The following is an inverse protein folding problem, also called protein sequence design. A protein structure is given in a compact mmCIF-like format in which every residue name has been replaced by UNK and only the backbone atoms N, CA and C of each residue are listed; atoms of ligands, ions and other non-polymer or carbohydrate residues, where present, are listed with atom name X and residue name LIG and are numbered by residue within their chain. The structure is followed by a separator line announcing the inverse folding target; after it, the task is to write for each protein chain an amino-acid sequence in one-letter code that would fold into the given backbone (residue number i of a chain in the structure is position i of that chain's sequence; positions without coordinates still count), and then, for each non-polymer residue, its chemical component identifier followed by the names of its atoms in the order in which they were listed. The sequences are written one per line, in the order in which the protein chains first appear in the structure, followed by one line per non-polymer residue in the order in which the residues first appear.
data_IF_640607877997
#
_entry.id   IF_640607877997
#
_cell.length_a   1.000
_cell.length_b   1.000
_cell.length_c   1.000
_cell.angle_alpha   90.00
_cell.angle_beta   90.00
_cell.angle_gamma   90.00
#
_symmetry.space_group_name_H-M   'P 1'
#
loop_
_entity.id
_entity.type
_entity.pdbx_description
1 polymer ?
#
# COMPACT_ATOMS: atom_id res chain seq x y z
N UNK A 1 7.09 23.81 -24.69
CA UNK A 1 6.99 22.74 -24.66
C UNK A 1 7.21 21.95 -24.02
N UNK A 2 6.28 20.33 -23.40
CA UNK A 2 6.34 19.64 -22.33
C UNK A 2 7.06 18.33 -22.78
N UNK A 3 7.97 18.27 -22.52
CA UNK A 3 9.18 17.18 -22.69
C UNK A 3 8.65 15.45 -23.11
N UNK A 4 8.58 14.95 -24.05
CA UNK A 4 7.83 14.13 -23.95
C UNK A 4 8.47 12.76 -22.47
N UNK A 5 9.33 12.31 -21.93
CA UNK A 5 9.34 12.26 -20.63
C UNK A 5 8.49 11.96 -19.60
N UNK A 6 7.74 13.08 -19.89
CA UNK A 6 6.95 13.76 -18.69
C UNK A 6 5.30 13.21 -18.67
N UNK A 7 4.89 13.31 -20.47
CA UNK A 7 3.51 12.55 -20.44
C UNK A 7 3.55 11.11 -20.52
N UNK A 8 5.00 10.37 -20.29
CA UNK A 8 5.04 8.95 -20.26
C UNK A 8 5.18 8.84 -18.78
N UNK A 9 5.65 9.95 -17.97
CA UNK A 9 5.74 9.27 -16.01
C UNK A 9 4.17 9.39 -15.58
N UNK A 10 3.79 10.47 -15.96
CA UNK A 10 1.99 10.47 -15.98
C UNK A 10 1.38 9.64 -16.39
N UNK A 11 1.14 9.35 -17.31
CA UNK A 11 0.40 7.75 -17.43
C UNK A 11 0.71 6.45 -17.01
N UNK A 12 2.41 6.91 -16.87
CA UNK A 12 2.58 5.21 -15.90
C UNK A 12 1.84 5.27 -14.29
N UNK A 13 1.89 6.85 -13.78
CA UNK A 13 1.47 6.75 -12.69
C UNK A 13 0.23 6.77 -12.37
N UNK A 14 -0.83 7.26 -13.49
CA UNK A 14 -2.16 6.84 -13.07
C UNK A 14 -2.88 5.24 -13.97
N UNK A 15 -1.69 5.13 -14.67
CA UNK A 15 -2.24 3.12 -14.84
C UNK A 15 -1.88 2.50 -13.19
N UNK A 16 -0.68 2.25 -13.02
CA UNK A 16 -0.67 1.95 -11.29
C UNK A 16 -1.53 2.08 -10.96
N UNK A 17 -1.71 3.46 -10.46
CA UNK A 17 -2.50 4.50 -9.55
C UNK A 17 -3.90 3.67 -9.24
N UNK A 18 -4.86 3.76 -10.70
CA UNK A 18 -5.92 2.93 -10.87
C UNK A 18 -6.09 1.39 -10.54
N UNK A 19 -5.42 0.86 -11.41
CA UNK A 19 -5.15 -0.88 -10.94
C UNK A 19 -4.84 -0.71 -9.83
N UNK A 20 -3.79 -0.09 -8.82
CA UNK A 20 -3.54 -0.67 -7.38
C UNK A 20 -5.09 -0.13 -6.62
N UNK A 21 -5.52 1.20 -6.77
CA UNK A 21 -6.33 1.15 -5.85
C UNK A 21 -7.79 0.89 -5.54
N UNK A 22 -7.98 0.21 -6.65
CA UNK A 22 -9.35 -0.77 -7.37
C UNK A 22 -9.48 -1.75 -6.76
N UNK A 23 -7.92 -2.65 -7.03
CA UNK A 23 -7.68 -3.95 -6.15
C UNK A 23 -7.48 -3.73 -4.83
N UNK A 24 -6.44 -2.99 -4.40
CA UNK A 24 -6.65 -2.87 -2.97
C UNK A 24 -7.64 -2.91 -1.93
N UNK A 25 -8.63 -2.13 -1.73
CA UNK A 25 -9.77 -3.38 -1.21
C UNK A 25 -10.17 -4.62 -0.86
N UNK A 26 -10.18 -5.05 -1.80
CA UNK A 26 -10.23 -6.90 -2.17
C UNK A 26 -9.34 -7.75 -1.59
N UNK A 27 -8.20 -6.95 -1.94
CA UNK A 27 -6.56 -7.59 -1.07
C UNK A 27 -6.72 -7.63 0.37
N UNK A 28 -7.66 -6.33 0.97
CA UNK A 28 -7.34 -6.24 2.46
C UNK A 28 -8.40 -6.27 3.32
N UNK A 29 -9.47 -6.31 2.97
CA UNK A 29 -10.70 -6.97 3.22
C UNK A 29 -10.92 -8.37 3.89
N UNK A 30 -10.24 -9.30 3.27
CA UNK A 30 -10.50 -10.38 3.63
C UNK A 30 -9.06 -10.46 4.78
N UNK A 31 -8.35 -9.87 4.73
CA UNK A 31 -6.88 -9.97 5.81
C UNK A 31 -7.49 -9.42 7.24
N UNK A 32 -8.19 -8.03 7.04
CA UNK A 32 -8.47 -7.45 7.93
C UNK A 32 -9.58 -8.78 8.81
N UNK A 33 -10.53 -9.41 8.08
CA UNK A 33 -11.41 -10.10 8.63
C UNK A 33 -10.89 -11.26 9.62
N UNK A 34 -9.40 -11.97 8.65
CA UNK A 34 -8.90 -12.88 9.28
C UNK A 34 -7.57 -12.72 10.32
N UNK A 35 -7.64 -11.31 10.32
CA UNK A 35 -6.41 -11.14 11.46
C UNK A 35 -7.41 -10.55 12.79
N UNK A 36 -8.39 -9.86 13.00
CA UNK A 36 -9.53 -9.82 13.64
C UNK A 36 -9.84 -10.81 14.36
N UNK A 37 -10.76 -11.72 13.59
CA UNK A 37 -10.74 -13.35 14.26
C UNK A 37 -9.64 -13.95 14.91
N UNK A 38 -8.66 -13.87 14.12
CA UNK A 38 -7.26 -14.86 15.04
C UNK A 38 -6.91 -13.77 16.04
N UNK A 39 -7.18 -12.80 16.22
CA UNK A 39 -6.54 -12.18 17.62
C UNK A 39 -7.64 -11.92 18.34
N UNK A 40 -9.48 -11.94 18.08
CA UNK A 40 -10.48 -12.10 19.01
C UNK A 40 -10.48 -13.41 19.89
N UNK A 41 -9.64 -14.68 19.12
CA UNK A 41 -9.61 -16.01 19.46
C UNK A 41 -9.03 -16.40 20.51
N UNK A 42 -8.00 -15.59 21.08
CA UNK A 42 -6.53 -15.73 21.93
C UNK A 42 -6.81 -14.73 23.12
N UNK A 43 -6.86 -15.61 23.98
CA UNK A 43 -6.57 -15.08 25.39
C UNK A 43 -4.96 -13.82 25.80
N UNK A 44 -5.03 -12.95 26.51
CA UNK A 44 -4.57 -11.72 26.87
C UNK A 44 -4.87 -10.54 25.80
N UNK A 45 -5.51 -10.54 24.81
CA UNK A 45 -5.94 -9.44 23.69
C UNK A 45 -6.74 -8.76 24.73
N UNK A 46 -6.54 -7.53 25.38
CA UNK A 46 -7.33 -6.69 25.91
C UNK A 46 -8.70 -6.17 25.46
N UNK A 47 -9.87 -6.11 25.55
CA UNK A 47 -10.95 -6.01 24.68
C UNK A 47 -10.74 -4.01 24.04
N UNK A 48 -10.27 -3.19 24.74
CA UNK A 48 -9.84 -2.12 24.59
C UNK A 48 -8.87 -2.18 23.16
N UNK A 49 -7.49 -3.13 23.25
CA UNK A 49 -7.04 -3.12 22.52
C UNK A 49 -7.74 -3.80 20.51
N UNK A 50 -8.64 -4.50 21.30
CA UNK A 50 -8.99 -5.26 20.12
C UNK A 50 -9.80 -4.09 19.37
N UNK A 51 -10.87 -3.36 20.44
CA UNK A 51 -11.61 -2.67 19.61
C UNK A 51 -10.94 -1.26 19.11
N UNK A 52 -9.52 -0.88 19.43
CA UNK A 52 -8.28 0.18 18.50
C UNK A 52 -8.18 -0.65 17.49
N UNK A 53 -8.25 -1.74 17.44
CA UNK A 53 -7.16 -2.25 15.77
C UNK A 53 -8.84 -2.22 15.07
N UNK A 54 -9.74 -2.59 15.55
CA UNK A 54 -11.11 -2.98 14.77
C UNK A 54 -11.07 -1.24 14.30
N UNK A 55 -11.32 -0.55 15.37
CA UNK A 55 -11.58 0.56 15.01
C UNK A 55 -10.98 1.68 13.83
N UNK A 56 -9.16 1.27 13.94
CA UNK A 56 -8.36 1.70 12.94
C UNK A 56 -8.32 0.72 11.65
N UNK A 57 -8.80 -0.53 11.47
CA UNK A 57 -8.70 -0.90 11.07
C UNK A 57 -9.95 -0.81 9.65
N UNK A 58 -11.24 -0.56 10.58
CA UNK A 58 -12.42 -0.06 9.66
C UNK A 58 -11.89 1.35 9.17
N UNK A 59 -11.83 1.98 9.97
CA UNK A 59 -10.85 3.78 9.53
C UNK A 59 -11.07 3.73 7.89
N UNK A 60 -9.33 2.63 8.42
CA UNK A 60 -8.48 2.71 6.74
C UNK A 60 -9.20 1.69 5.80
N UNK A 61 -10.40 0.71 6.18
CA UNK A 61 -11.01 0.51 5.30
C UNK A 61 -11.93 1.09 4.64
N UNK A 62 -12.45 1.64 5.34
CA UNK A 62 -13.50 3.29 4.53
C UNK A 62 -12.92 4.10 3.79
N UNK A 63 -11.65 4.41 3.84
CA UNK A 63 -10.70 4.98 3.43
C UNK A 63 -9.87 4.23 2.01
N UNK A 64 -10.00 3.07 2.18
CA UNK A 64 -9.46 2.02 0.82
C UNK A 64 -10.81 1.98 -0.58
N UNK A 65 -12.03 1.68 0.34
CA UNK A 65 -13.04 2.01 -0.57
C UNK A 65 -13.13 2.84 -0.84
N UNK A 66 -13.62 4.01 -0.11
CA UNK A 66 -13.85 5.39 -0.57
C UNK A 66 -12.75 6.02 -1.99
N UNK A 67 -11.74 5.42 -1.48
CA UNK A 67 -10.70 6.09 -2.48
C UNK A 67 -11.24 5.52 -3.90
N UNK A 68 -11.19 3.60 -4.04
CA UNK A 68 -11.41 2.76 -4.95
C UNK A 68 -12.76 3.55 -6.07
N UNK A 69 -13.84 3.78 -5.15
CA UNK A 69 -14.57 4.42 -5.86
C UNK A 69 -14.40 6.06 -6.11
N UNK A 70 -13.79 6.64 -5.59
CA UNK A 70 -13.43 7.78 -6.13
C UNK A 70 -12.60 7.30 -7.70
N UNK A 71 -12.03 6.80 -7.41
CA UNK A 71 -10.88 5.95 -8.52
C UNK A 71 -11.88 5.42 -9.74
N UNK A 72 -13.16 5.09 -9.49
CA UNK A 72 -13.78 4.72 -10.58
C UNK A 72 -14.73 5.57 -11.24
N UNK A 73 -14.63 7.32 -10.53
CA UNK A 73 -15.86 8.34 -10.87
C UNK A 73 -14.54 9.37 -11.22
N UNK A 74 -13.01 9.38 -11.22
CA UNK A 74 -12.49 10.99 -11.22
C UNK A 74 -10.58 9.82 -11.66
N UNK A 75 -10.19 10.64 -12.66
CA UNK A 75 -8.59 10.78 -12.66
C UNK A 75 -8.10 10.95 -11.57
N UNK A 76 -7.12 9.93 -10.85
CA UNK A 76 -6.23 10.12 -9.88
C UNK A 76 -5.29 10.78 -10.26
N UNK A 77 -4.56 11.49 -9.88
CA UNK A 77 -3.55 12.58 -9.89
C UNK A 77 -2.41 12.02 -9.11
N UNK A 78 -1.16 12.06 -9.49
CA UNK A 78 -0.07 11.95 -8.45
C UNK A 78 0.40 12.51 -6.99
N UNK A 79 -0.53 13.68 -6.79
CA UNK A 79 -0.24 14.27 -5.34
C UNK A 79 -1.54 13.70 -4.70
N UNK A 80 -2.44 12.61 -5.27
CA UNK A 80 -3.55 12.30 -4.62
C UNK A 80 -2.58 10.87 -4.50
N UNK A 81 -2.61 10.44 -5.02
CA UNK A 81 -1.55 9.32 -4.80
C UNK A 81 -0.57 9.07 -3.66
N UNK A 82 0.48 9.75 -4.04
CA UNK A 82 1.62 10.35 -2.80
C UNK A 82 0.80 10.38 -1.65
N UNK A 83 -0.28 11.13 -1.28
CA UNK A 83 -0.91 10.87 -0.10
C UNK A 83 -1.75 10.06 0.62
N UNK A 84 -2.35 8.90 -0.41
CA UNK A 84 -3.04 7.59 -0.01
C UNK A 84 -2.04 6.77 0.33
N UNK A 85 -0.67 6.88 -0.24
CA UNK A 85 0.11 5.85 0.40
C UNK A 85 1.47 6.51 1.51
N UNK A 86 1.04 8.03 1.88
CA UNK A 86 1.71 8.45 3.19
C UNK A 86 0.88 7.92 4.37
N UNK A 87 -1.03 8.08 4.29
CA UNK A 87 -1.76 7.81 4.52
C UNK A 87 -1.53 6.56 5.20
N UNK A 88 -1.37 5.49 4.22
CA UNK A 88 -1.41 4.21 4.41
C UNK A 88 -0.17 3.57 5.15
N UNK A 89 1.09 4.45 5.23
CA UNK A 89 2.41 3.96 6.25
C UNK A 89 2.08 4.27 7.24
N UNK A 90 1.54 5.71 7.43
CA UNK A 90 0.91 5.60 8.86
C UNK A 90 -0.19 4.87 9.57
N UNK A 91 -1.32 4.40 8.66
CA UNK A 91 -1.67 3.72 9.23
C UNK A 91 -1.89 2.00 9.74
N UNK A 92 -0.70 1.81 8.69
CA UNK A 92 0.20 0.39 8.58
C UNK A 92 0.87 0.56 10.14
N UNK A 93 2.23 1.91 10.35
CA UNK A 93 2.21 1.79 11.27
C UNK A 93 2.47 1.97 12.72
N UNK A 94 0.76 3.14 13.03
CA UNK A 94 -0.08 2.59 13.64
C UNK A 94 -0.26 1.25 14.23
N UNK A 95 -0.83 0.27 13.33
CA UNK A 95 -0.94 -1.13 13.30
C UNK A 95 0.30 -1.91 14.08
N UNK A 96 1.11 -1.52 13.82
CA UNK A 96 2.79 -1.86 14.31
C UNK A 96 2.70 -1.77 16.05
N UNK A 97 2.30 -0.40 16.44
CA UNK A 97 2.42 -0.41 17.57
C UNK A 97 1.27 -0.77 18.57
N UNK A 98 0.12 -1.18 17.87
CA UNK A 98 -1.27 -1.98 18.25
C UNK A 98 -0.54 -3.56 18.38
N UNK A 99 0.49 -4.15 18.20
CA UNK A 99 0.87 -5.64 17.28
C UNK A 99 2.26 -6.05 17.78
N UNK A 100 2.77 -4.79 18.41
CA UNK A 100 4.39 -5.01 19.05
C UNK A 100 5.35 -3.99 18.69
N UNK A 101 4.80 -3.12 18.52
CA UNK A 101 6.09 -2.23 17.65
C UNK A 101 6.96 -2.88 16.61
N UNK A 102 8.14 -2.72 16.66
CA UNK A 102 9.53 -3.36 15.88
C UNK A 102 9.18 -4.95 15.68
N UNK A 103 8.62 -5.55 16.41
CA UNK A 103 8.57 -7.00 16.37
C UNK A 103 6.81 -7.55 15.91
N UNK A 104 6.17 -6.32 15.47
CA UNK A 104 4.82 -6.75 14.78
C UNK A 104 4.88 -7.64 13.66
N UNK A 105 4.17 -8.29 13.96
CA UNK A 105 3.83 -9.50 12.52
C UNK A 105 3.95 -8.74 11.19
N UNK A 106 3.02 -7.39 11.62
CA UNK A 106 2.67 -6.62 10.13
C UNK A 106 3.49 -5.46 9.92
N UNK A 107 4.76 -5.76 10.37
CA UNK A 107 5.95 -4.82 9.75
C UNK A 107 6.51 -5.20 8.07
N UNK A 108 6.12 -5.93 7.93
CA UNK A 108 6.46 -6.55 6.25
C UNK A 108 5.68 -5.60 5.39
N UNK A 109 4.22 -5.48 5.72
CA UNK A 109 3.29 -4.28 4.90
C UNK A 109 3.88 -3.23 5.01
N UNK A 110 4.50 -2.67 5.65
CA UNK A 110 5.28 -1.26 5.34
C UNK A 110 6.18 -1.45 4.20
N UNK A 111 6.85 -2.48 3.60
CA UNK A 111 7.13 -2.63 2.20
C UNK A 111 5.95 -2.20 1.20
N UNK A 112 5.26 -2.62 1.35
CA UNK A 112 4.21 -2.42 0.48
C UNK A 112 4.07 -0.93 -0.19
N UNK A 113 3.76 0.48 0.26
CA UNK A 113 3.75 1.53 0.28
C UNK A 113 5.01 1.97 -0.46
N UNK A 114 6.34 1.38 0.19
CA UNK A 114 7.44 1.68 -0.52
C UNK A 114 8.02 1.35 -2.15
N UNK A 115 7.44 -0.23 -1.99
CA UNK A 115 7.54 -0.42 -3.62
C UNK A 115 6.72 0.13 -4.54
N UNK A 116 5.93 0.44 -3.83
CA UNK A 116 4.12 1.18 -4.98
C UNK A 116 5.10 2.57 -5.14
N UNK A 117 5.24 3.07 -4.32
CA UNK A 117 5.94 4.10 -4.26
C UNK A 117 6.85 4.37 -5.66
N UNK A 118 7.53 3.23 -5.52
CA UNK A 118 8.62 3.48 -6.24
C UNK A 118 8.19 2.99 -7.98
N UNK A 119 7.58 1.76 -8.05
CA UNK A 119 6.44 1.38 -8.92
C UNK A 119 5.65 2.61 -9.86
N UNK A 120 5.26 3.42 -8.88
CA UNK A 120 4.37 4.61 -9.49
C UNK A 120 5.16 5.73 -9.90
N UNK A 121 5.99 5.94 -9.20
CA UNK A 121 7.10 7.52 -9.22
C UNK A 121 8.09 7.20 -9.60
N UNK A 122 8.55 5.98 -10.00
CA UNK A 122 10.30 5.58 -10.35
C UNK A 122 11.12 5.79 -9.54
N UNK A 123 12.59 6.67 -9.61
CA UNK A 123 13.45 7.10 -8.87
C UNK A 123 13.17 8.81 -8.52
N UNK A 124 11.84 9.20 -8.62
CA UNK A 124 11.66 10.64 -8.06
C UNK A 124 11.48 11.07 -6.65
N UNK A 125 11.69 12.11 -6.60
CA UNK A 125 11.94 12.70 -4.82
C UNK A 125 10.29 12.40 -4.15
N UNK A 126 9.60 12.19 -4.20
CA UNK A 126 8.04 11.43 -4.11
C UNK A 126 8.12 10.43 -3.34
N UNK A 127 8.57 9.61 -4.46
CA UNK A 127 9.44 8.04 -3.92
C UNK A 127 9.87 7.48 -2.60
N UNK A 128 11.11 8.41 -2.91
CA UNK A 128 11.94 8.71 -1.79
C UNK A 128 11.65 9.50 -0.57
N UNK A 129 10.43 10.15 -0.61
CA UNK A 129 10.09 10.54 0.64
C UNK A 129 9.16 9.73 1.83
N UNK A 130 8.07 8.82 0.53
CA UNK A 130 7.42 7.64 1.13
C UNK A 130 8.37 6.55 1.64
N UNK A 131 9.78 6.06 0.99
CA UNK A 131 10.55 5.80 1.57
C UNK A 131 11.09 5.90 2.63
N UNK A 132 11.63 7.17 2.68
CA UNK A 132 12.87 8.41 4.09
C UNK A 132 11.25 8.04 5.36
N UNK A 133 9.52 8.14 4.69
CA UNK A 133 8.54 8.65 5.69
C UNK A 133 8.58 6.63 6.61
N UNK A 134 8.62 5.93 5.64
CA UNK A 134 8.49 3.96 6.02
C UNK A 134 9.46 4.35 7.02
N UNK A 135 10.96 4.19 6.81
CA UNK A 135 11.90 4.19 7.69
C UNK A 135 12.37 5.01 8.70
N UNK A 136 11.50 6.35 8.39
CA UNK A 136 11.55 7.33 9.89
C UNK A 136 10.39 6.42 11.12
N UNK A 137 9.34 5.95 10.47
CA UNK A 137 8.47 5.06 10.57
C UNK A 137 8.97 3.52 11.89
N UNK A 138 10.28 2.99 10.72
CA UNK A 138 10.49 2.18 11.35
C UNK A 138 11.57 2.39 12.24
N UNK A 139 12.43 3.39 12.10
CA UNK A 139 13.26 4.11 13.31
C UNK A 139 12.68 4.12 14.74
N UNK A 140 11.33 5.14 14.52
CA UNK A 140 10.90 5.54 15.92
C UNK A 140 9.93 4.27 16.43
N UNK A 141 9.64 2.98 15.85
CA UNK A 141 8.82 1.77 16.26
C UNK A 141 10.13 0.78 17.20
N UNK A 142 11.75 1.30 16.70
CA UNK A 142 13.36 0.95 17.03
C UNK A 142 13.34 1.43 18.13
N UNK A 143 12.79 2.55 18.77
CA UNK A 143 13.38 3.49 19.49
C UNK A 143 11.97 3.15 20.99
N UNK A 144 11.25 2.67 20.51
CA UNK A 144 10.23 2.32 21.62
C UNK A 144 9.96 1.01 22.72
N UNK A 145 10.13 1.54 24.01
CA UNK A 145 10.44 0.02 24.74
C UNK A 145 9.54 -1.19 24.27
N UNK A 146 10.29 -2.13 24.55
CA UNK A 146 9.54 -3.38 24.50
C UNK A 146 8.10 -3.29 24.59
N UNK A 147 6.97 -3.97 23.96
CA UNK A 147 5.96 -4.33 24.86
C UNK A 147 5.20 -3.03 24.82
N UNK A 148 5.36 -1.43 24.37
CA UNK A 148 4.64 -0.26 24.45
C UNK A 148 4.09 -0.25 22.85
N UNK A 149 3.11 0.27 22.89
CA UNK A 149 1.69 1.05 24.02
C UNK A 149 1.29 -0.42 24.45
N UNK A 150 1.43 -1.74 23.31
CA UNK A 150 0.83 -2.79 24.57
C UNK A 150 1.88 -4.08 23.89
N UNK A 151 1.98 -4.87 24.79
CA UNK A 151 2.97 -6.00 24.54
C UNK A 151 2.31 -6.95 23.21
N UNK A 152 3.61 -7.85 22.89
CA UNK A 152 2.84 -8.65 21.31
C UNK A 152 2.16 -9.32 21.95
N UNK A 153 1.31 -9.89 20.23
CA UNK A 153 0.59 -10.97 20.59
C UNK A 153 0.78 -11.88 20.66
N UNK A 154 -0.17 -12.88 21.10
CA UNK A 154 0.12 -14.33 21.71
C UNK A 154 0.66 -15.20 20.22
N UNK A 155 1.28 -15.94 20.43
CA UNK A 155 1.98 -17.10 19.70
C UNK A 155 1.02 -17.34 18.63
N UNK A 156 -0.09 -17.72 18.69
CA UNK A 156 -1.03 -18.41 17.83
C UNK A 156 -1.71 -17.35 16.90
N UNK A 157 -2.11 -16.36 17.36
CA UNK A 157 -2.45 -14.68 16.81
C UNK A 157 -1.33 -14.39 16.10
N UNK A 158 0.19 -14.42 16.72
CA UNK A 158 1.61 -14.05 15.93
C UNK A 158 1.57 -14.73 14.49
N UNK A 159 1.47 -15.76 14.71
CA UNK A 159 2.02 -16.08 13.60
C UNK A 159 1.08 -16.45 12.28
N UNK A 160 -0.30 -16.05 12.58
CA UNK A 160 -1.27 -15.91 11.72
C UNK A 160 -1.64 -14.68 11.21
N UNK A 161 -1.51 -13.68 11.80
CA UNK A 161 -0.97 -12.63 11.22
C UNK A 161 -0.06 -12.48 10.33
N UNK A 162 1.16 -12.75 11.11
CA UNK A 162 2.37 -12.55 9.91
C UNK A 162 2.17 -13.20 8.66
N UNK A 163 2.00 -14.63 8.82
CA UNK A 163 1.35 -15.01 7.46
C UNK A 163 0.39 -14.46 6.52
N UNK A 164 -0.56 -13.49 7.24
CA UNK A 164 -1.95 -13.15 6.25
C UNK A 164 -0.94 -11.83 6.00
N UNK A 165 -0.31 -11.02 6.65
CA UNK A 165 0.49 -9.84 6.58
C UNK A 165 1.50 -9.92 5.55
N UNK A 166 2.30 -11.00 5.03
CA UNK A 166 3.00 -11.40 4.46
C UNK A 166 2.33 -11.88 2.76
N UNK A 167 1.59 -12.56 2.89
CA UNK A 167 0.65 -12.86 1.52
C UNK A 167 -0.45 -11.41 1.48
N UNK A 168 -0.82 -10.41 2.16
CA UNK A 168 -1.15 -9.32 1.56
C UNK A 168 0.28 -8.34 0.93
N UNK A 169 1.61 -8.66 1.42
CA UNK A 169 2.09 -7.47 0.92
C UNK A 169 2.75 -8.44 -0.43
N UNK A 170 2.52 -9.29 -0.97
CA UNK A 170 2.97 -10.42 -1.88
C UNK A 170 1.80 -9.80 -2.85
N UNK A 171 0.72 -9.80 -2.56
CA UNK A 171 -0.66 -9.70 -3.05
C UNK A 171 -0.54 -8.20 -3.59
N UNK A 172 -0.29 -7.28 -2.96
CA UNK A 172 -0.61 -5.83 -3.30
C UNK A 172 0.51 -5.22 -4.03
N UNK A 173 2.06 -6.09 -4.07
CA UNK A 173 3.30 -6.07 -4.64
C UNK A 173 2.97 -6.68 -6.46
N UNK A 174 1.91 -8.03 -6.64
CA UNK A 174 1.25 -8.61 -7.58
C UNK A 174 0.87 -7.65 -8.17
N UNK A 175 -0.18 -6.65 -7.54
CA UNK A 175 -0.82 -5.34 -8.15
C UNK A 175 -0.23 -4.73 -8.20
N UNK A 176 0.55 -4.33 -7.93
CA UNK A 176 1.41 -2.95 -8.40
C UNK A 176 2.17 -3.06 -9.23
N UNK A 177 2.87 -4.45 -9.82
CA UNK A 177 4.26 -4.88 -10.66
C UNK A 177 3.06 -5.29 -11.79
N UNK A 178 1.84 -5.70 -11.70
CA UNK A 178 1.17 -5.95 -12.35
C UNK A 178 0.54 -4.79 -13.67
N UNK A 179 0.45 -3.75 -12.79
CA UNK A 179 -0.05 -2.42 -13.09
C UNK A 179 1.34 -1.84 -13.72
N UNK A 180 2.16 -2.34 -13.72
CA UNK A 180 3.39 -1.71 -14.51
C UNK A 180 3.74 -2.11 -15.97
N UNK A 181 3.77 -3.42 -15.60
CA UNK A 181 3.56 -4.13 -17.03
C UNK A 181 2.69 -3.64 -18.15
N UNK A 182 1.11 -3.50 -17.79
CA UNK A 182 0.37 -2.97 -18.54
C UNK A 182 0.57 -1.95 -18.90
N UNK A 183 0.97 -0.87 -17.96
CA UNK A 183 1.23 0.60 -18.94
C UNK A 183 2.21 0.40 -19.18
N UNK A 184 3.66 -0.33 -19.47
CA UNK A 184 4.07 -0.39 -20.68
C UNK A 184 3.54 -1.30 -21.52
N UNK A 185 3.46 -2.00 -21.77
CA UNK A 185 2.53 -2.37 -22.80
C UNK A 185 1.36 -1.36 -23.44
N UNK A 186 0.59 -0.76 -23.02
CA UNK A 186 -0.54 0.44 -23.71
C UNK A 186 1.07 1.60 -24.37
N UNK A 187 2.04 1.92 -23.45
CA UNK A 187 3.24 2.51 -24.16
C UNK A 187 3.58 2.41 -25.26
N UNK A 188 4.06 1.17 -25.53
CA UNK A 188 4.71 0.21 -26.78
C UNK A 188 3.79 0.30 -27.92
N UNK A 189 2.34 0.06 -27.85
CA UNK A 189 1.66 -0.05 -28.68
C UNK A 189 1.02 1.79 -29.19
N UNK A 190 1.30 2.25 -28.69
CA UNK A 190 1.25 3.84 -29.04
C UNK A 190 2.36 4.67 -29.67
N UNK A 191 3.45 4.08 -29.48
CA UNK A 191 4.90 4.42 -30.12
C UNK A 191 4.73 3.19 -31.34
N UNK A 192 4.53 2.40 -31.41
CA UNK A 192 3.88 1.80 -32.86
C UNK A 192 3.15 2.11 -33.49
N UNK A 193 2.20 2.47 -33.09
CA UNK A 193 1.31 3.21 -34.09
C UNK A 193 1.78 4.25 -34.24
N UNK A 194 2.35 5.50 -33.74
CA UNK A 194 2.88 6.65 -34.53
C UNK A 194 3.94 6.72 -35.16
N UNK A 195 4.96 5.34 -35.06
CA UNK A 195 5.71 5.06 -36.58
C UNK A 195 4.97 4.64 -37.44
N UNK A 196 4.23 4.06 -37.71
CA UNK A 196 3.22 3.40 -38.15
C UNK A 196 2.42 5.04 -39.44
N UNK A 197 2.02 5.41 -38.71
CA UNK A 197 1.49 6.54 -38.64
C UNK A 197 2.36 7.77 -39.49
N UNK A 198 3.59 7.54 -39.14
CA UNK A 198 5.06 8.22 -39.72
C UNK A 198 5.28 7.78 -41.10
N UNK A 199 5.67 6.36 -41.16
CA UNK A 199 5.94 5.49 -42.20
C UNK A 199 4.64 5.49 -43.37
N UNK A 200 3.34 5.79 -43.13
CA UNK A 200 2.28 5.54 -43.98
C UNK A 200 2.11 6.86 -44.60
N UNK A 201 2.24 7.97 -44.06
CA UNK A 201 2.45 9.24 -43.87
C UNK A 201 3.57 10.04 -44.94
N UNK A 202 4.26 9.52 -45.03
CA UNK A 202 5.28 9.95 -46.11
C UNK A 202 5.55 9.26 -47.35
#
# INVERSE_FOLDING_TARGET
MVSPSHVHAAEQVRAVASAFLRARPWIVAPAMVITLTAVSRVDGVTTDRLGLMSFGMGTMMALFVGEAIVCRRREVTERWLAVSLALTTIGIAAMCLLTGAIRSPTLVLLCAPVAIGFAAFGRSRTALAIAALALAWLSGLAWLPPDWPFPRLPAPAQRTVAWVATAVTLALFLAGVGGLREGFAAAIQRADRLRRDTIEGA
#
